data_IF_893606348309
#
_entry.id   IF_893606348309
#
_cell.length_a   1.000
_cell.length_b   1.000
_cell.length_c   1.000
_cell.angle_alpha   90.00
_cell.angle_beta   90.00
_cell.angle_gamma   90.00
#
_symmetry.space_group_name_H-M   'P 1'
#
loop_
_entity.id
_entity.type
_entity.pdbx_description
1 polymer ?
#
# COMPACT_ATOMS: atom_id res chain seq x y z
N UNK A 1 0.70 -15.08 11.21
CA UNK A 1 0.59 -15.90 10.26
C UNK A 1 -0.80 -15.05 9.55
N UNK A 2 -0.25 -13.68 8.52
CA UNK A 2 -1.50 -12.82 8.29
C UNK A 2 -2.03 -13.37 6.71
N UNK A 3 -3.43 -13.85 6.97
CA UNK A 3 -4.22 -13.89 5.56
C UNK A 3 -4.11 -13.21 4.35
N UNK A 4 -4.50 -12.16 4.96
CA UNK A 4 -4.93 -11.00 4.15
C UNK A 4 -3.96 -9.67 4.75
N UNK A 5 -3.30 -8.73 3.68
CA UNK A 5 -2.64 -7.66 3.78
C UNK A 5 -2.94 -6.21 3.07
N UNK A 6 -2.82 -5.47 3.32
CA UNK A 6 -2.97 -4.09 2.25
C UNK A 6 -1.38 -3.63 2.32
N UNK A 7 -0.78 -3.79 1.58
CA UNK A 7 0.66 -3.01 1.51
C UNK A 7 0.72 -1.61 0.70
N UNK A 8 0.93 -0.26 1.36
CA UNK A 8 1.24 0.84 0.65
C UNK A 8 2.46 0.80 0.59
N UNK A 9 2.81 0.99 -0.91
CA UNK A 9 4.23 1.00 -0.65
C UNK A 9 4.36 2.95 -1.29
N UNK A 10 5.26 3.33 -0.72
CA UNK A 10 5.56 4.36 -0.52
C UNK A 10 6.75 5.11 -0.09
N UNK A 11 7.63 6.59 -0.79
CA UNK A 11 8.84 6.61 -0.94
C UNK A 11 8.71 8.02 -0.49
N UNK A 12 9.34 8.78 0.12
CA UNK A 12 9.78 10.30 0.22
C UNK A 12 10.25 11.01 -0.56
N UNK A 13 10.95 10.13 -1.48
CA UNK A 13 11.86 10.59 -2.20
C UNK A 13 11.66 11.17 -3.53
N UNK A 14 10.07 11.49 -4.28
CA UNK A 14 10.13 11.77 -5.19
C UNK A 14 10.68 12.52 -6.02
N UNK A 15 11.63 12.67 -6.94
CA UNK A 15 12.41 13.38 -7.91
C UNK A 15 11.00 14.64 -8.54
N UNK A 16 10.16 13.71 -9.23
CA UNK A 16 8.63 14.66 -9.96
C UNK A 16 8.61 15.64 -9.04
N UNK A 17 8.08 15.35 -7.88
CA UNK A 17 7.34 16.08 -6.70
C UNK A 17 7.82 15.86 -5.48
N UNK A 18 8.55 16.49 -4.85
CA UNK A 18 9.59 16.57 -3.51
C UNK A 18 8.26 16.11 -2.47
N UNK A 19 8.34 15.58 -1.38
CA UNK A 19 7.12 14.99 -0.35
C UNK A 19 5.91 15.23 -0.68
N UNK A 20 5.54 14.57 -1.75
CA UNK A 20 3.98 14.46 -2.38
C UNK A 20 3.19 14.03 -1.71
N UNK A 21 3.80 12.97 -0.93
CA UNK A 21 3.21 11.79 0.28
C UNK A 21 2.43 12.80 1.22
N UNK A 22 3.16 13.78 1.75
CA UNK A 22 3.34 14.83 3.02
C UNK A 22 1.96 16.29 2.43
N UNK A 23 1.70 16.07 1.69
CA UNK A 23 1.23 17.69 1.16
C UNK A 23 -0.26 17.61 1.78
N UNK A 24 -1.04 18.58 2.12
CA UNK A 24 -1.73 18.60 2.62
C UNK A 24 -2.76 18.53 1.90
N UNK A 25 -3.97 18.31 1.56
CA UNK A 25 -5.00 18.68 0.34
C UNK A 25 -6.03 19.15 0.98
N UNK A 26 -6.69 18.29 1.96
CA UNK A 26 -8.09 19.48 2.67
C UNK A 26 -8.17 19.08 4.02
N UNK A 27 -8.66 20.25 4.96
CA UNK A 27 -8.73 20.19 6.28
C UNK A 27 -7.33 19.55 6.57
N UNK A 28 -6.08 20.00 6.42
CA UNK A 28 -5.08 19.66 6.77
C UNK A 28 -4.70 18.13 7.13
N UNK A 29 -5.35 17.56 6.25
CA UNK A 29 -5.34 15.76 5.76
C UNK A 29 -4.05 15.85 4.37
N UNK A 30 -2.89 14.77 4.89
CA UNK A 30 -2.05 14.68 4.05
C UNK A 30 -2.50 13.75 3.14
N UNK A 31 -1.94 13.68 2.04
CA UNK A 31 -2.20 12.56 0.50
C UNK A 31 -2.40 11.38 1.31
N UNK A 32 -1.25 11.04 1.95
CA UNK A 32 -0.76 9.82 2.82
C UNK A 32 -2.71 9.19 3.47
N UNK A 33 -2.33 10.33 4.31
CA UNK A 33 -3.52 10.01 5.48
C UNK A 33 -4.55 9.19 4.63
N UNK A 34 -4.99 9.95 3.46
CA UNK A 34 -6.28 9.84 2.21
C UNK A 34 -5.86 8.37 2.38
N UNK A 35 -5.27 7.84 1.82
CA UNK A 35 -5.06 6.00 1.29
C UNK A 35 -4.54 4.94 2.61
N UNK A 36 -4.08 5.81 3.35
CA UNK A 36 -4.18 4.81 4.63
C UNK A 36 -5.66 4.11 5.16
N UNK A 37 -6.56 6.01 5.35
CA UNK A 37 -7.85 5.67 5.65
C UNK A 37 -8.83 4.53 4.36
N UNK A 38 -8.89 4.89 3.52
CA UNK A 38 -8.90 3.95 2.57
C UNK A 38 -8.66 2.59 2.49
N UNK A 39 -7.85 2.23 2.59
CA UNK A 39 -7.06 0.92 2.79
C UNK A 39 -7.19 0.35 4.13
N UNK A 40 -7.28 0.91 5.30
CA UNK A 40 -8.18 0.43 6.71
C UNK A 40 -9.31 -0.02 6.45
N UNK A 41 -10.59 0.70 5.61
CA UNK A 41 -12.08 0.18 4.86
C UNK A 41 -11.88 -1.61 4.29
N UNK A 42 -10.92 -1.80 3.81
CA UNK A 42 -10.65 -3.19 3.30
C UNK A 42 -10.89 -4.42 4.90
N UNK A 43 -10.73 -3.81 6.03
CA UNK A 43 -10.31 -4.56 7.39
C UNK A 43 -9.35 -5.36 7.08
N UNK A 44 -8.21 -5.16 5.96
CA UNK A 44 -7.02 -6.20 5.93
C UNK A 44 -6.01 -5.33 6.66
N UNK A 45 -4.95 -6.59 7.45
CA UNK A 45 -3.58 -5.54 8.10
C UNK A 45 -2.98 -4.73 7.34
N UNK A 46 -3.30 -3.46 7.37
CA UNK A 46 -2.50 -2.77 6.52
C UNK A 46 -0.81 -2.31 7.03
N UNK A 47 -0.16 -2.06 6.10
CA UNK A 47 1.02 -2.18 6.24
C UNK A 47 1.89 -0.88 5.45
N UNK A 48 2.41 -0.09 5.69
CA UNK A 48 3.12 1.08 5.48
C UNK A 48 4.53 0.31 4.46
N UNK A 49 4.97 0.49 3.65
CA UNK A 49 6.34 -0.02 3.05
C UNK A 49 6.93 0.58 2.22
N UNK A 50 8.44 1.21 2.84
CA UNK A 50 9.10 2.24 2.75
C UNK A 50 10.71 2.18 2.62
N UNK A 51 11.22 2.73 2.34
CA UNK A 51 12.62 2.77 2.02
C UNK A 51 13.80 2.61 3.68
N UNK A 52 14.94 2.31 3.56
CA UNK A 52 15.50 2.23 4.95
C UNK A 52 16.33 3.78 4.92
N UNK A 53 15.87 4.93 3.81
CA UNK A 53 16.44 6.23 3.90
C UNK A 53 16.24 7.61 4.95
N UNK A 54 16.77 8.34 5.23
CA UNK A 54 16.07 9.22 6.71
C UNK A 54 15.02 10.05 5.92
N UNK A 55 15.23 10.27 4.70
CA UNK A 55 14.12 10.93 4.08
C UNK A 55 13.20 10.42 4.65
N UNK A 56 12.70 8.82 4.49
CA UNK A 56 11.19 8.20 5.06
C UNK A 56 11.29 7.56 6.30
N UNK A 57 11.87 8.58 7.05
CA UNK A 57 11.81 8.45 8.79
C UNK A 57 10.34 9.16 9.14
N UNK A 58 10.12 10.04 8.25
CA UNK A 58 8.74 10.32 8.93
C UNK A 58 7.47 9.67 8.51
N UNK A 59 7.28 8.75 7.62
CA UNK A 59 6.80 7.86 7.13
C UNK A 59 6.58 6.71 8.21
N UNK A 60 7.61 6.63 9.18
CA UNK A 60 7.53 5.39 10.45
C UNK A 60 6.68 6.36 11.42
N UNK A 61 6.34 7.77 11.30
CA UNK A 61 5.76 8.32 12.63
C UNK A 61 4.51 8.44 11.99
N UNK A 62 4.26 8.66 10.53
CA UNK A 62 3.03 8.39 10.15
C UNK A 62 2.28 6.88 10.86
N UNK A 63 2.77 5.98 10.13
CA UNK A 63 2.45 4.87 10.85
C UNK A 63 2.03 4.34 12.12
N UNK A 64 2.72 5.26 13.22
CA UNK A 64 2.64 5.60 14.42
C UNK A 64 1.37 5.54 14.99
N UNK A 65 1.09 6.97 14.14
CA UNK A 65 -0.18 7.87 14.14
C UNK A 65 -1.79 7.08 13.92
N UNK A 66 -1.25 6.58 12.61
CA UNK A 66 -2.60 5.62 12.56
C UNK A 66 -2.62 4.51 12.82
N UNK A 67 -1.69 4.34 13.63
CA UNK A 67 -1.86 2.93 14.40
C UNK A 67 -1.70 1.84 13.27
N UNK A 68 -0.82 1.63 12.33
CA UNK A 68 -0.57 0.67 11.27
C UNK A 68 0.83 0.14 11.27
N UNK A 69 0.91 -1.40 10.58
CA UNK A 69 2.34 -1.59 10.91
C UNK A 69 3.11 -0.63 9.94
N UNK A 70 4.62 -0.77 9.99
CA UNK A 70 5.63 -0.45 9.27
C UNK A 70 6.46 -1.45 8.64
N UNK A 71 7.27 -1.77 7.09
CA UNK A 71 8.29 -2.06 6.97
C UNK A 71 9.11 -1.51 6.01
N UNK A 72 10.24 -1.41 6.60
CA UNK A 72 11.43 -0.55 5.80
C UNK A 72 12.26 -1.93 5.30
N UNK A 73 12.68 -1.64 3.83
CA UNK A 73 13.19 -2.24 2.98
C UNK A 73 14.33 -1.30 2.06
N UNK A 74 14.72 -2.60 0.85
CA UNK A 74 15.12 -2.13 -0.25
C UNK A 74 14.69 -0.70 -0.64
N UNK A 75 15.53 0.29 -1.00
CA UNK A 75 15.42 1.59 -1.88
C UNK A 75 14.97 1.20 -3.42
N UNK A 76 15.94 0.68 -3.95
CA UNK A 76 16.22 0.67 -5.46
C UNK A 76 15.16 -0.40 -5.91
N UNK A 77 15.11 -1.60 -5.14
CA UNK A 77 13.94 -2.26 -5.56
C UNK A 77 12.88 -2.58 -4.99
N UNK A 78 11.93 -2.12 -5.13
CA UNK A 78 10.19 -2.46 -4.88
C UNK A 78 9.63 -3.69 -4.46
N UNK A 79 10.04 -4.70 -5.68
CA UNK A 79 9.66 -6.13 -5.84
C UNK A 79 10.46 -6.57 -4.65
N UNK A 80 11.62 -6.55 -4.40
CA UNK A 80 12.29 -6.82 -3.41
C UNK A 80 11.85 -6.72 -2.27
N UNK A 81 11.61 -5.31 -1.94
CA UNK A 81 10.80 -4.76 -0.62
C UNK A 81 9.45 -5.62 -0.32
N UNK A 82 8.62 -5.53 -1.38
CA UNK A 82 7.62 -6.69 -0.77
C UNK A 82 7.34 -7.82 -0.71
N UNK A 83 8.86 -8.72 -1.45
CA UNK A 83 9.04 -9.94 -0.46
C UNK A 83 9.48 -9.97 0.40
N UNK A 84 10.21 -9.28 0.91
CA UNK A 84 11.23 -9.14 1.67
C UNK A 84 9.64 -8.72 3.11
N UNK A 85 8.98 -7.90 2.97
CA UNK A 85 7.52 -7.46 4.01
C UNK A 85 6.62 -8.64 3.97
N UNK A 86 6.50 -9.60 2.61
CA UNK A 86 5.89 -10.47 2.63
C UNK A 86 5.80 -11.78 3.67
N UNK A 87 7.32 -11.92 3.58
CA UNK A 87 8.05 -13.05 4.52
C UNK A 87 7.83 -12.47 5.93
N UNK A 88 8.37 -11.08 6.09
CA UNK A 88 8.80 -10.96 7.55
C UNK A 88 7.50 -10.95 8.61
N UNK A 89 6.02 -10.79 7.77
CA UNK A 89 4.78 -10.54 8.40
C UNK A 89 4.11 -11.98 8.04
N UNK A 90 4.40 -13.09 7.33
CA UNK A 90 3.98 -14.45 7.35
C UNK A 90 2.91 -13.74 6.51
N UNK A 91 2.60 -12.87 5.48
CA UNK A 91 1.35 -13.25 4.80
C UNK A 91 1.43 -13.72 3.90
N UNK A 92 0.31 -14.01 3.73
CA UNK A 92 0.10 -15.22 2.22
C UNK A 92 -0.97 -14.45 1.17
N UNK A 93 -1.61 -13.23 1.33
CA UNK A 93 -1.98 -12.60 0.34
C UNK A 93 -1.95 -10.70 0.15
N UNK A 94 -1.82 -10.22 -0.67
CA UNK A 94 -1.45 -9.12 -0.57
C UNK A 94 -2.22 -8.14 -1.56
N UNK A 95 -2.57 -7.13 -1.00
CA UNK A 95 -3.46 -5.65 -1.60
C UNK A 95 -2.64 -5.01 -2.34
N UNK A 96 -2.01 -4.62 -2.85
CA UNK A 96 -1.40 -3.27 -3.21
C UNK A 96 -2.03 -2.48 -3.98
N UNK A 97 -1.52 -1.16 -2.59
CA UNK A 97 -2.35 0.04 -2.48
C UNK A 97 -1.18 1.10 -2.86
N UNK A 98 -1.11 1.79 -3.89
CA UNK A 98 -0.08 2.33 -4.14
C UNK A 98 -0.06 3.86 -3.62
N UNK A 99 0.92 4.14 -2.82
CA UNK A 99 0.63 5.22 -1.37
C UNK A 99 0.08 6.93 -2.50
N UNK A 100 0.11 6.87 -3.66
CA UNK A 100 -0.48 8.31 -4.23
C UNK A 100 -2.06 7.73 -5.00
N UNK A 101 -2.79 6.61 -4.61
CA UNK A 101 -3.73 6.29 -5.05
C UNK A 101 -4.69 6.98 -4.09
N UNK A 102 -5.76 8.34 -4.70
CA UNK A 102 -6.50 9.28 -3.39
C UNK A 102 -7.51 8.47 -3.58
N UNK A 103 -7.89 7.53 -4.70
CA UNK A 103 -9.22 7.22 -5.39
C UNK A 103 -9.19 5.59 -5.34
N UNK A 104 -8.06 5.05 -4.46
CA UNK A 104 -8.37 3.96 -4.10
C UNK A 104 -9.59 3.16 -3.53
N UNK A 105 -10.30 2.39 -4.78
CA UNK A 105 -11.38 1.71 -4.39
C UNK A 105 -11.09 0.61 -3.49
N UNK A 106 -11.53 0.36 -2.32
CA UNK A 106 -11.55 -0.50 -0.97
C UNK A 106 -12.53 -2.10 -2.04
N UNK A 107 -13.64 -1.72 -2.07
CA UNK A 107 -14.54 -2.91 -2.44
C UNK A 107 -14.27 -3.59 -3.39
N UNK A 108 -13.56 -2.81 -4.82
CA UNK A 108 -12.43 -3.56 -5.56
C UNK A 108 -11.56 -4.42 -5.06
N UNK A 109 -11.10 -3.81 -4.36
CA UNK A 109 -10.04 -4.20 -3.52
C UNK A 109 -9.66 -5.85 -2.80
N UNK A 110 -11.08 -5.84 -1.94
CA UNK A 110 -11.69 -6.92 -0.99
C UNK A 110 -11.87 -7.84 -2.14
N UNK A 111 -13.00 -7.39 -3.50
CA UNK A 111 -13.21 -8.33 -4.42
C UNK A 111 -12.07 -9.22 -5.18
N UNK A 112 -10.74 -8.16 -5.49
CA UNK A 112 -9.94 -8.73 -5.83
C UNK A 112 -8.94 -9.86 -5.35
N UNK A 113 -9.24 -9.59 -4.07
CA UNK A 113 -9.00 -10.44 -3.05
C UNK A 113 -9.62 -11.97 -2.96
N UNK A 114 -10.78 -11.64 -2.83
CA UNK A 114 -11.71 -12.72 -3.14
C UNK A 114 -11.38 -13.65 -4.11
N UNK A 115 -11.44 -12.87 -5.46
CA UNK A 115 -10.80 -13.52 -6.60
C UNK A 115 -9.33 -14.09 -6.84
N UNK A 116 -8.92 -13.61 -6.27
CA UNK A 116 -7.45 -14.15 -5.58
C UNK A 116 -7.65 -15.76 -5.01
N UNK A 117 -8.03 -16.01 -4.52
CA UNK A 117 -8.13 -17.05 -2.72
C UNK A 117 -9.42 -17.71 -3.62
N UNK A 118 -10.45 -17.72 -4.74
CA UNK A 118 -10.97 -18.96 -5.34
C UNK A 118 -10.53 -19.06 -6.56
N UNK A 119 -9.44 -18.48 -6.93
CA UNK A 119 -9.03 -18.88 -8.10
C UNK A 119 -7.23 -19.61 -7.72
N UNK A 120 -7.18 -20.28 -8.96
CA UNK A 120 -5.71 -20.61 -9.09
C UNK A 120 -4.35 -19.90 -9.92
N UNK A 121 -4.78 -18.07 -9.77
CA UNK A 121 -4.34 -17.08 -10.12
C UNK A 121 -3.56 -16.62 -8.95
N UNK A 122 -2.08 -16.39 -9.04
CA UNK A 122 -1.22 -15.84 -8.16
C UNK A 122 -1.53 -14.34 -8.13
N UNK A 123 -1.80 -13.75 -9.20
CA UNK A 123 -1.91 -11.93 -9.25
C UNK A 123 -3.46 -11.96 -9.78
N UNK A 124 -3.95 -11.13 -9.48
CA UNK A 124 -5.15 -9.74 -10.08
C UNK A 124 -5.08 -8.84 -10.35
N UNK A 125 -5.23 -8.48 -11.50
CA UNK A 125 -4.73 -7.09 -12.26
C UNK A 125 -6.14 -6.34 -12.79
N UNK A 126 -6.26 -5.05 -13.02
CA UNK A 126 -6.85 -4.82 -13.78
C UNK A 126 -7.39 -4.63 -15.23
N UNK A 127 -8.57 -4.41 -16.03
CA UNK A 127 -8.83 -4.62 -17.18
C UNK A 127 -8.83 -3.17 -17.82
N UNK A 128 -8.75 -2.95 -19.24
CA UNK A 128 -8.58 -1.62 -19.78
C UNK A 128 -9.87 -1.02 -19.41
N UNK A 129 -10.46 -1.07 -18.81
CA UNK A 129 -11.91 -0.41 -18.51
C UNK A 129 -12.06 -0.12 -16.77
N UNK A 130 -11.07 0.14 -16.45
CA UNK A 130 -10.98 0.60 -14.77
C UNK A 130 -10.42 1.98 -14.73
N UNK A 131 -10.65 2.50 -14.11
CA UNK A 131 -10.10 4.30 -13.42
C UNK A 131 -8.65 3.96 -13.40
N UNK A 132 -7.74 4.62 -13.88
CA UNK A 132 -6.76 4.72 -13.39
C UNK A 132 -6.77 5.44 -11.62
N UNK A 133 -5.86 4.47 -10.92
CA UNK A 133 -5.51 4.87 -9.33
C UNK A 133 -7.33 4.30 -8.67
N UNK A 134 -7.87 3.84 -9.30
CA UNK A 134 -9.11 3.03 -8.40
C UNK A 134 -8.46 1.65 -7.49
N UNK A 135 -7.59 0.69 -8.53
CA UNK A 135 -7.09 0.00 -7.74
C UNK A 135 -5.54 -0.47 -8.62
N UNK A 136 -4.95 -1.41 -7.77
CA UNK A 136 -3.37 -1.66 -8.48
C UNK A 136 -3.53 -3.24 -8.92
N UNK A 137 -3.55 -4.22 -7.89
CA UNK A 137 -3.55 -5.59 -7.90
C UNK A 137 -3.35 -6.25 -6.79
N UNK A 138 -3.69 -7.36 -6.51
CA UNK A 138 -4.19 -8.49 -5.77
C UNK A 138 -2.70 -9.47 -5.41
N UNK A 139 -2.04 -10.27 -4.74
CA UNK A 139 -0.98 -10.94 -5.13
C UNK A 139 -1.05 -11.86 -4.02
N UNK A 140 -0.29 -13.48 -4.15
CA UNK A 140 -0.20 -14.50 -3.49
C UNK A 140 1.28 -14.32 -3.42
#
# INVERSE_FOLDING_TARGET
MITNAALIPIRNSSTRLPNKSLKKIKNNLRSIDIVIERAKKTNFFVILTTSTESSDDVLVDIAKEHSIAIFRGSLNNKIKRWYDCLKTFEIQNALIVDGDDLCFDYDIGIRSIQQLTSSSSELITHTKNIVPGFFTYAMT
#
